data_IF_142979398781
#
_entry.id   IF_142979398781
#
_cell.length_a   1.000
_cell.length_b   1.000
_cell.length_c   1.000
_cell.angle_alpha   90.00
_cell.angle_beta   90.00
_cell.angle_gamma   90.00
#
_symmetry.space_group_name_H-M   'P 1'
#
loop_
_entity.id
_entity.type
_entity.pdbx_description
1 polymer ?
#
# COMPACT_ATOMS: atom_id res chain seq x y z
N UNK A 1 -18.31 -27.86 -63.09
CA UNK A 1 -16.27 -28.27 -62.57
C UNK A 1 -16.10 -27.66 -61.34
N UNK A 2 -16.14 -28.06 -60.11
CA UNK A 2 -15.48 -26.96 -59.09
C UNK A 2 -14.54 -26.69 -58.98
N UNK A 3 -13.96 -25.71 -59.72
CA UNK A 3 -12.32 -25.19 -59.67
C UNK A 3 -11.72 -25.52 -58.38
N UNK A 4 -10.78 -26.45 -58.90
CA UNK A 4 -9.81 -27.45 -57.51
C UNK A 4 -8.83 -26.22 -56.70
N UNK A 5 -8.91 -25.05 -57.40
CA UNK A 5 -8.56 -23.35 -56.77
C UNK A 5 -9.12 -23.16 -55.71
N UNK A 6 -9.98 -23.16 -55.53
CA UNK A 6 -11.35 -22.20 -55.16
C UNK A 6 -11.16 -22.90 -53.48
N UNK A 7 -11.33 -24.75 -53.95
CA UNK A 7 -11.49 -25.44 -52.77
C UNK A 7 -10.05 -25.09 -51.96
N UNK A 8 -8.38 -25.30 -52.76
CA UNK A 8 -7.74 -25.18 -52.11
C UNK A 8 -7.14 -23.73 -50.91
N UNK A 9 -7.83 -23.13 -51.56
CA UNK A 9 -7.40 -21.83 -51.02
C UNK A 9 -8.84 -21.47 -49.68
N UNK A 10 -9.77 -22.50 -49.50
CA UNK A 10 -10.80 -22.39 -48.46
C UNK A 10 -10.30 -22.91 -47.63
N UNK A 11 -9.31 -24.13 -48.00
CA UNK A 11 -8.78 -24.99 -47.06
C UNK A 11 -7.71 -24.79 -46.69
N UNK A 12 -6.83 -23.74 -47.79
CA UNK A 12 -5.85 -23.19 -46.55
C UNK A 12 -6.33 -22.10 -45.53
N UNK A 13 -7.08 -21.38 -46.07
CA UNK A 13 -7.48 -20.81 -45.05
C UNK A 13 -7.74 -21.15 -43.44
N UNK A 14 -8.96 -21.78 -43.59
CA UNK A 14 -9.20 -22.57 -42.60
C UNK A 14 -8.05 -23.38 -41.59
N UNK A 15 -6.75 -23.75 -41.97
CA UNK A 15 -5.70 -24.33 -41.46
C UNK A 15 -4.79 -22.86 -41.02
N UNK A 16 -4.88 -22.06 -41.60
CA UNK A 16 -4.09 -21.12 -40.65
C UNK A 16 -4.80 -20.27 -39.73
N UNK A 17 -6.37 -20.02 -40.11
CA UNK A 17 -6.97 -19.83 -38.84
C UNK A 17 -7.17 -20.55 -37.95
N UNK A 18 -7.48 -21.80 -37.84
CA UNK A 18 -7.22 -22.55 -36.72
C UNK A 18 -6.06 -23.36 -36.15
N UNK A 19 -4.88 -23.07 -37.17
CA UNK A 19 -3.21 -22.88 -36.32
C UNK A 19 -3.28 -21.70 -35.42
N UNK A 20 -3.51 -20.55 -35.47
CA UNK A 20 -4.04 -19.23 -35.38
C UNK A 20 -4.94 -19.84 -33.49
N UNK A 21 -6.03 -20.11 -33.44
CA UNK A 21 -6.84 -20.17 -32.65
C UNK A 21 -6.07 -21.25 -31.28
N UNK A 22 -5.72 -22.01 -32.53
CA UNK A 22 -4.58 -23.98 -31.63
C UNK A 22 -3.71 -22.82 -30.71
N UNK A 23 -2.67 -21.94 -31.79
CA UNK A 23 -1.39 -21.51 -30.93
C UNK A 23 -2.15 -20.32 -29.85
N UNK A 24 -3.47 -19.57 -29.42
CA UNK A 24 -3.64 -18.96 -29.11
C UNK A 24 -4.09 -19.60 -27.66
N UNK A 25 -4.88 -20.87 -28.02
CA UNK A 25 -5.18 -21.63 -27.07
C UNK A 25 -4.28 -22.41 -26.09
N UNK A 26 -3.28 -22.73 -26.85
CA UNK A 26 -1.62 -23.43 -26.24
C UNK A 26 -1.15 -22.22 -25.10
N UNK A 27 -0.99 -21.29 -25.89
CA UNK A 27 -0.27 -19.71 -24.80
C UNK A 27 -1.51 -19.47 -23.74
N UNK A 28 -2.53 -19.40 -23.18
CA UNK A 28 -3.54 -19.54 -22.69
C UNK A 28 -3.14 -20.80 -21.80
N UNK A 29 -3.47 -21.95 -21.97
CA UNK A 29 -3.27 -22.99 -20.95
C UNK A 29 -1.83 -23.23 -20.12
N UNK A 30 -0.94 -22.64 -21.17
CA UNK A 30 0.10 -22.88 -20.73
C UNK A 30 1.14 -21.65 -19.92
N UNK A 31 -0.21 -20.51 -19.29
CA UNK A 31 0.31 -19.42 -18.56
C UNK A 31 1.03 -18.03 -19.14
N UNK A 32 1.40 -18.33 -20.52
CA UNK A 32 1.84 -17.06 -21.08
C UNK A 32 1.01 -15.98 -20.95
N UNK A 33 1.27 -14.39 -20.73
CA UNK A 33 0.53 -13.85 -20.57
C UNK A 33 -0.14 -13.69 -22.09
N UNK A 34 -1.25 -13.10 -22.60
CA UNK A 34 -1.55 -12.90 -23.38
C UNK A 34 -1.31 -11.15 -23.21
N UNK A 35 -0.38 -10.83 -24.29
CA UNK A 35 0.39 -9.57 -24.61
C UNK A 35 -0.97 -9.27 -25.69
N UNK A 36 -1.44 -7.75 -25.12
CA UNK A 36 -1.93 -7.21 -26.47
C UNK A 36 -1.29 -6.55 -26.85
N UNK A 37 -1.85 -5.96 -28.14
CA UNK A 37 -0.79 -5.96 -29.28
C UNK A 37 -0.25 -4.19 -28.84
N UNK A 38 0.13 -4.13 -27.80
CA UNK A 38 0.92 -2.91 -27.18
C UNK A 38 1.87 -3.33 -26.24
N UNK A 39 2.29 -4.71 -25.66
CA UNK A 39 3.34 -5.55 -24.92
C UNK A 39 2.91 -5.18 -23.21
N UNK A 40 1.35 -5.00 -23.25
CA UNK A 40 1.26 -5.37 -21.80
C UNK A 40 0.88 -6.76 -21.34
N UNK A 41 1.45 -7.56 -20.27
CA UNK A 41 0.97 -8.80 -19.84
C UNK A 41 -0.64 -8.58 -19.57
N UNK A 42 -1.33 -9.02 -20.28
CA UNK A 42 -3.22 -9.13 -19.53
C UNK A 42 -2.59 -10.42 -18.65
N UNK A 43 -2.10 -10.61 -17.61
CA UNK A 43 -2.44 -11.19 -16.62
C UNK A 43 -3.52 -11.62 -15.92
N UNK A 44 -4.98 -12.68 -16.19
CA UNK A 44 -5.75 -13.01 -16.02
C UNK A 44 -5.51 -12.36 -14.27
N UNK A 45 -6.18 -11.26 -13.89
CA UNK A 45 -6.31 -11.16 -12.24
C UNK A 45 -6.61 -12.07 -11.71
N UNK A 46 -6.52 -12.71 -11.13
CA UNK A 46 -6.94 -12.87 -9.50
C UNK A 46 -7.47 -12.02 -8.20
N UNK A 47 -8.50 -10.97 -8.85
CA UNK A 47 -8.26 -10.07 -7.90
C UNK A 47 -9.01 -10.47 -6.69
N UNK A 48 -9.26 -11.99 -6.10
CA UNK A 48 -9.69 -12.01 -5.14
C UNK A 48 -8.56 -11.71 -4.27
N UNK A 49 -7.83 -12.98 -4.47
CA UNK A 49 -6.42 -12.57 -3.37
C UNK A 49 -5.95 -11.61 -3.24
N UNK A 50 -6.15 -10.47 -4.63
CA UNK A 50 -5.10 -9.30 -4.06
C UNK A 50 -5.65 -8.68 -3.59
N UNK A 51 -7.16 -8.25 -3.73
CA UNK A 51 -8.46 -7.40 -2.75
C UNK A 51 -8.58 -7.66 -1.64
N UNK A 52 -8.09 -9.31 -1.12
CA UNK A 52 -7.95 -9.30 0.35
C UNK A 52 -6.79 -9.24 0.82
N UNK A 53 -5.61 -9.38 0.31
CA UNK A 53 -4.53 -8.71 0.64
C UNK A 53 -4.78 -7.13 1.41
N UNK A 54 -4.95 -6.39 0.11
CA UNK A 54 -5.23 -4.81 -0.10
C UNK A 54 -5.88 -4.70 1.34
N UNK A 55 -7.41 -5.25 1.61
CA UNK A 55 -8.00 -5.02 2.65
C UNK A 55 -7.39 -5.55 4.03
N UNK A 56 -6.21 -6.45 3.99
CA UNK A 56 -6.21 -6.87 5.71
C UNK A 56 -4.47 -6.05 5.44
N UNK A 57 -3.99 -5.42 4.48
CA UNK A 57 -3.01 -3.93 4.91
C UNK A 57 -3.78 -2.90 5.01
N UNK A 58 -4.79 -2.84 4.68
CA UNK A 58 -5.52 -1.05 4.89
C UNK A 58 -5.98 -1.30 6.17
N UNK A 59 -6.31 -2.99 6.65
CA UNK A 59 -6.73 -2.96 8.01
C UNK A 59 -5.43 -2.57 9.23
N UNK A 60 -4.54 -2.89 8.92
CA UNK A 60 -3.20 -3.23 9.45
C UNK A 60 -2.51 -1.81 9.61
N UNK A 61 -3.06 -1.09 8.08
CA UNK A 61 -2.68 0.82 8.47
C UNK A 61 -3.73 1.42 9.43
N UNK A 62 -4.94 1.05 9.68
CA UNK A 62 -6.01 1.68 10.52
C UNK A 62 -5.36 1.68 11.89
N UNK A 63 -4.85 0.49 12.71
CA UNK A 63 -4.38 -0.33 14.02
C UNK A 63 -3.40 0.93 13.88
N UNK A 64 -2.58 0.64 12.91
CA UNK A 64 -0.95 0.94 13.32
C UNK A 64 -1.37 2.72 13.35
N UNK A 65 -2.30 3.81 12.86
CA UNK A 65 -2.70 4.93 13.09
C UNK A 65 -3.35 5.24 14.19
N UNK A 66 -4.03 4.38 14.98
CA UNK A 66 -4.42 4.52 15.99
C UNK A 66 -3.66 4.17 16.96
N UNK A 67 -2.79 3.41 16.96
CA UNK A 67 -1.31 3.18 18.00
C UNK A 67 -0.74 4.43 17.86
N UNK A 68 -0.13 4.85 16.57
CA UNK A 68 0.60 6.10 16.51
C UNK A 68 -0.21 7.08 16.86
N UNK A 69 -1.44 6.98 16.98
CA UNK A 69 -2.33 8.24 17.65
C UNK A 69 -2.27 8.44 19.29
N UNK A 70 -2.35 7.13 19.47
CA UNK A 70 -1.70 7.07 21.35
C UNK A 70 -0.73 7.35 21.92
N UNK A 71 0.46 7.11 20.94
CA UNK A 71 1.74 7.31 21.46
C UNK A 71 2.20 8.92 21.39
N UNK A 72 1.12 9.60 20.14
CA UNK A 72 1.35 11.11 19.93
C UNK A 72 0.85 11.54 21.60
N UNK A 73 -0.02 11.44 22.26
CA UNK A 73 -0.80 12.17 22.91
C UNK A 73 -0.20 11.81 24.64
N UNK A 74 0.26 10.73 24.59
CA UNK A 74 1.91 10.34 25.87
C UNK A 74 2.19 11.57 25.31
N UNK A 75 3.10 11.63 24.31
CA UNK A 75 4.14 12.55 24.34
C UNK A 75 3.77 13.57 23.99
N UNK A 76 2.83 14.09 23.70
CA UNK A 76 2.36 15.70 24.42
C UNK A 76 1.80 16.20 25.51
N UNK A 77 1.33 14.77 26.76
CA UNK A 77 1.62 14.69 28.00
C UNK A 77 2.71 14.75 28.51
N UNK A 78 3.90 14.06 28.33
CA UNK A 78 5.07 13.84 28.80
C UNK A 78 5.65 15.99 28.31
N UNK A 79 5.66 15.99 27.27
CA UNK A 79 5.77 17.42 27.06
C UNK A 79 5.75 18.52 27.83
N UNK A 80 3.97 18.44 27.60
CA UNK A 80 3.45 19.05 29.26
C UNK A 80 4.04 19.31 30.46
N UNK A 81 4.27 18.28 30.95
CA UNK A 81 4.65 17.88 32.64
C UNK A 81 6.25 18.13 32.48
N UNK A 82 7.34 18.00 31.10
CA UNK A 82 8.58 18.24 31.14
C UNK A 82 8.21 20.12 31.29
N UNK A 83 8.23 20.98 30.69
CA UNK A 83 8.03 21.95 30.22
C UNK A 83 6.98 22.68 31.40
N UNK A 84 5.73 22.76 31.71
CA UNK A 84 4.96 22.77 32.93
C UNK A 84 6.27 22.92 34.43
N UNK A 85 6.56 21.36 34.65
CA UNK A 85 7.32 21.18 35.79
C UNK A 85 8.89 21.89 35.86
N UNK A 86 8.85 22.39 34.88
CA UNK A 86 10.83 23.28 34.49
C UNK A 86 10.38 24.26 34.86
N UNK A 87 9.75 25.14 35.14
CA UNK A 87 9.10 26.54 35.25
C UNK A 87 8.68 26.66 36.34
N UNK A 88 7.68 26.00 37.06
CA UNK A 88 7.22 25.95 38.60
C UNK A 88 8.17 25.48 39.42
N UNK A 89 9.29 24.54 39.40
CA UNK A 89 10.53 24.74 40.06
C UNK A 89 11.15 25.89 40.21
N UNK A 90 11.67 26.25 39.03
CA UNK A 90 12.74 27.73 39.03
C UNK A 90 12.13 28.78 39.52
N UNK A 91 10.63 28.92 39.73
CA UNK A 91 10.08 30.13 40.55
C UNK A 91 9.87 29.61 41.52
N UNK A 92 9.75 28.47 42.46
CA UNK A 92 9.47 27.80 43.70
C UNK A 92 10.91 28.09 44.24
N UNK A 93 12.28 27.34 43.48
CA UNK A 93 13.60 28.25 44.03
C UNK A 93 13.65 29.43 44.48
N UNK A 94 13.17 30.37 43.61
CA UNK A 94 13.55 32.04 43.38
C UNK A 94 12.57 32.74 44.49
N UNK A 95 11.38 32.38 45.06
CA UNK A 95 10.85 32.44 45.84
C UNK A 95 11.87 32.04 47.19
N UNK A 96 12.14 30.69 47.24
CA UNK A 96 12.42 30.55 48.47
C UNK A 96 13.84 31.07 48.64
N UNK A 97 14.70 31.57 47.99
CA UNK A 97 15.75 32.05 47.68
C UNK A 97 15.84 33.81 48.22
N UNK A 98 14.42 34.35 47.98
CA UNK A 98 13.95 35.74 48.29
C UNK A 98 13.87 35.18 49.98
N UNK A 99 12.78 34.48 50.49
CA UNK A 99 12.46 34.52 51.69
C UNK A 99 13.52 34.36 52.79
N UNK A 100 14.32 33.10 52.24
CA UNK A 100 15.98 33.06 53.15
C UNK A 100 16.67 34.11 52.59
N UNK A 101 16.97 35.56 51.71
CA UNK A 101 17.65 36.43 52.10
C UNK A 101 16.94 37.85 52.75
N UNK A 102 15.47 37.86 53.03
CA UNK A 102 14.77 38.49 53.85
C UNK A 102 14.77 37.79 55.22
N UNK A 103 15.24 37.17 55.33
CA UNK A 103 15.05 36.46 57.04
C UNK A 103 16.90 36.90 57.41
N UNK A 104 17.69 36.70 56.44
CA UNK A 104 18.97 36.55 56.59
C UNK A 104 19.45 38.79 57.29
N UNK A 105 18.25 39.41 56.29
CA UNK A 105 18.70 40.82 56.52
C UNK A 105 17.62 41.74 58.22
N UNK A 106 16.65 40.95 58.19
CA UNK A 106 16.28 41.01 60.08
C UNK A 106 16.74 40.55 60.83
#
# INVERSE_FOLDING_TARGET
MFPLTETAIIVGVAIITGGWIVNSWMRMKMGYPLENSWGKAIYPKNDGEAVERVKLLSQENAQLRAELGSMKDRLANVERIVTDSGYQLTHEIDRLRQETTEKDVN
#
